data_IF_080743109823
#
_entry.id   IF_080743109823
#
_cell.length_a   1.000
_cell.length_b   1.000
_cell.length_c   1.000
_cell.angle_alpha   90.00
_cell.angle_beta   90.00
_cell.angle_gamma   90.00
#
_symmetry.space_group_name_H-M   'P 1'
#
loop_
_entity.id
_entity.type
_entity.pdbx_description
1 polymer ?
#
# COMPACT_ATOMS: atom_id res chain seq x y z
N UNK A 1 27.10 14.45 20.06
CA UNK A 1 26.83 15.25 19.08
C UNK A 1 26.49 14.50 17.74
N UNK A 2 25.40 13.96 17.87
CA UNK A 2 24.78 13.55 17.08
C UNK A 2 24.52 13.96 15.86
N UNK A 3 24.80 13.98 14.88
CA UNK A 3 24.96 14.88 13.58
C UNK A 3 24.30 14.40 12.28
N UNK A 4 22.26 14.93 13.20
CA UNK A 4 21.40 14.44 12.24
C UNK A 4 21.31 14.41 10.63
N UNK A 5 22.31 13.87 9.96
CA UNK A 5 21.93 13.20 8.63
C UNK A 5 20.80 13.43 8.11
N UNK A 6 20.10 14.38 7.67
CA UNK A 6 18.84 15.03 6.76
C UNK A 6 19.31 13.65 5.35
N UNK A 7 18.66 12.79 5.34
CA UNK A 7 18.88 11.80 3.91
C UNK A 7 17.60 12.53 3.06
N UNK A 8 18.99 13.27 1.89
CA UNK A 8 18.34 14.06 1.04
C UNK A 8 16.67 13.68 0.37
N UNK A 9 16.10 14.59 0.54
CA UNK A 9 15.04 15.00 -0.53
C UNK A 9 15.30 15.07 -1.99
N UNK A 10 14.24 13.65 -2.09
CA UNK A 10 14.37 14.11 -3.48
C UNK A 10 13.17 14.82 -3.97
N UNK A 11 13.23 16.18 -4.54
CA UNK A 11 12.00 16.78 -4.04
C UNK A 11 10.26 15.89 -5.00
N UNK A 12 10.06 16.01 -4.36
CA UNK A 12 8.47 14.90 -4.07
C UNK A 12 7.51 15.81 -4.37
N UNK A 13 6.94 16.56 -5.32
CA UNK A 13 6.22 17.35 -5.51
C UNK A 13 4.48 16.79 -5.46
N UNK A 14 3.74 16.33 -4.49
CA UNK A 14 2.38 16.06 -5.03
C UNK A 14 1.48 17.12 -5.66
N UNK A 15 1.01 16.27 -6.66
CA UNK A 15 0.16 17.07 -7.71
C UNK A 15 -0.89 17.76 -6.93
N UNK A 16 -1.37 18.71 -7.81
CA UNK A 16 -2.34 19.67 -7.33
C UNK A 16 -3.43 18.28 -6.58
N UNK A 17 -4.38 18.08 -7.55
CA UNK A 17 -4.73 16.50 -7.30
C UNK A 17 -4.46 15.92 -5.83
N UNK A 18 -3.97 15.53 -6.18
CA UNK A 18 -3.27 14.54 -4.45
C UNK A 18 -3.50 15.18 -3.52
N UNK A 19 -2.66 16.43 -3.62
CA UNK A 19 -2.96 17.60 -2.49
C UNK A 19 -4.43 18.09 -2.17
N UNK A 20 -5.42 18.19 -2.67
CA UNK A 20 -6.70 18.56 -2.74
C UNK A 20 -7.55 17.43 -2.04
N UNK A 21 -7.13 16.39 -2.62
CA UNK A 21 -7.76 14.76 -2.07
C UNK A 21 -7.42 14.75 -0.94
N UNK A 22 -5.93 14.68 -0.18
CA UNK A 22 -5.04 14.53 0.85
C UNK A 22 -6.01 15.79 1.94
N UNK A 23 -6.36 16.65 1.59
CA UNK A 23 -7.19 18.03 2.41
C UNK A 23 -8.67 18.19 2.97
N UNK A 24 -9.25 17.28 1.79
CA UNK A 24 -10.75 16.85 1.86
C UNK A 24 -10.58 15.64 2.70
N UNK A 25 -9.73 14.62 2.51
CA UNK A 25 -9.63 13.64 3.37
C UNK A 25 -9.56 14.00 4.73
N UNK A 26 -8.25 15.25 5.25
CA UNK A 26 -8.04 15.53 6.07
C UNK A 26 -9.72 16.24 7.47
N UNK A 27 -10.46 16.69 6.66
CA UNK A 27 -11.48 17.17 7.45
C UNK A 27 -12.49 16.07 8.19
N UNK A 28 -12.02 14.95 7.60
CA UNK A 28 -13.10 13.70 7.92
C UNK A 28 -12.59 12.99 8.96
N UNK A 29 -11.22 13.14 9.68
CA UNK A 29 -10.86 12.51 10.67
C UNK A 29 -10.36 13.41 12.06
N UNK A 30 -10.34 13.50 12.69
CA UNK A 30 -10.06 14.35 14.32
C UNK A 30 -8.83 13.94 14.70
N UNK A 31 -8.33 13.03 14.18
CA UNK A 31 -6.89 12.64 14.35
C UNK A 31 -5.84 12.74 13.64
N UNK A 32 -4.95 13.52 12.83
CA UNK A 32 -4.30 13.62 11.81
C UNK A 32 -2.99 12.95 11.34
N UNK A 33 -2.86 11.36 12.64
CA UNK A 33 -2.24 10.33 12.02
C UNK A 33 -2.75 9.09 11.73
N UNK A 34 -4.62 9.42 11.62
CA UNK A 34 -5.81 8.26 11.14
C UNK A 34 -5.33 9.00 9.45
N UNK A 35 -5.53 10.07 9.47
CA UNK A 35 -5.78 10.86 8.03
C UNK A 35 -4.55 10.73 7.04
N UNK A 36 -3.08 10.40 7.75
CA UNK A 36 -1.99 9.58 7.31
C UNK A 36 -2.34 8.38 6.50
N UNK A 37 -3.33 7.56 6.92
CA UNK A 37 -3.31 6.42 6.48
C UNK A 37 -4.50 6.46 4.92
N UNK A 38 -5.16 7.22 5.14
CA UNK A 38 -5.79 7.78 3.86
C UNK A 38 -5.22 8.46 2.66
N UNK A 39 -4.55 9.64 3.46
CA UNK A 39 -3.46 10.28 2.60
C UNK A 39 -2.25 9.13 1.81
N UNK A 40 -1.92 8.70 1.81
CA UNK A 40 -0.82 7.52 1.75
C UNK A 40 -1.41 6.50 0.82
N UNK A 41 -2.66 6.06 1.26
CA UNK A 41 -3.41 5.74 -0.28
C UNK A 41 -3.72 6.34 -1.40
N UNK A 42 -4.36 7.77 -1.35
CA UNK A 42 -4.37 8.71 -2.18
C UNK A 42 -3.15 8.52 -3.18
N UNK A 43 -2.12 8.65 -2.58
CA UNK A 43 -0.71 8.15 -3.49
C UNK A 43 -0.78 7.13 -4.00
N UNK A 44 -0.92 6.07 -2.97
CA UNK A 44 -0.56 4.94 -3.90
C UNK A 44 -1.70 4.73 -5.10
N UNK A 45 -2.75 4.84 -4.65
CA UNK A 45 -3.76 5.16 -5.88
C UNK A 45 -3.52 5.98 -7.03
N UNK A 46 -2.63 6.52 -6.92
CA UNK A 46 -2.35 7.60 -8.69
C UNK A 46 -0.66 6.99 -9.04
N UNK A 47 0.06 6.41 -8.02
CA UNK A 47 1.60 5.82 -8.77
C UNK A 47 1.72 4.72 -8.35
N UNK A 48 0.43 4.10 -7.85
CA UNK A 48 0.59 2.69 -7.98
C UNK A 48 1.83 2.30 -6.71
N UNK A 49 2.60 3.05 -5.75
CA UNK A 49 3.26 2.59 -5.18
C UNK A 49 3.48 4.31 -4.04
N UNK A 50 4.10 4.10 -3.20
CA UNK A 50 4.75 5.66 -1.92
C UNK A 50 6.13 5.42 -2.30
N UNK A 51 6.77 6.42 -2.73
CA UNK A 51 8.27 7.14 -2.49
C UNK A 51 8.53 7.86 -1.27
N UNK A 52 9.45 7.52 -0.80
CA UNK A 52 9.90 8.23 0.40
C UNK A 52 9.78 10.05 0.68
N UNK A 53 10.10 10.57 -0.22
CA UNK A 53 9.81 11.71 -0.91
C UNK A 53 7.69 12.08 -0.49
N UNK A 54 6.78 11.29 -0.75
CA UNK A 54 5.81 11.04 -0.51
C UNK A 54 5.40 11.45 1.00
N UNK A 55 5.94 10.52 1.27
CA UNK A 55 6.32 10.52 3.48
C UNK A 55 6.27 12.22 4.15
N UNK A 56 7.14 12.80 3.75
CA UNK A 56 7.70 14.39 3.67
C UNK A 56 6.54 15.47 3.20
N UNK A 57 6.02 15.44 1.94
CA UNK A 57 5.60 15.95 1.47
C UNK A 57 3.94 15.95 2.51
N UNK A 58 3.38 14.73 2.40
CA UNK A 58 2.05 14.35 2.98
C UNK A 58 2.10 14.69 4.66
N UNK A 59 3.69 14.48 4.98
CA UNK A 59 3.95 15.15 6.73
C UNK A 59 2.97 16.68 6.81
N UNK A 60 3.74 17.11 6.28
CA UNK A 60 3.96 18.86 5.68
C UNK A 60 2.10 19.31 5.29
N UNK A 61 1.50 18.48 4.72
CA UNK A 61 -0.01 18.98 4.39
C UNK A 61 -0.90 18.45 6.11
N UNK A 62 -0.27 17.79 6.58
CA UNK A 62 -1.25 16.93 7.37
C UNK A 62 -0.57 17.73 8.66
N UNK A 63 0.41 18.51 8.56
CA UNK A 63 1.20 18.86 9.95
C UNK A 63 1.45 18.34 11.03
N UNK A 64 1.66 16.56 10.92
CA UNK A 64 2.36 15.68 11.79
C UNK A 64 3.57 15.63 11.58
N UNK A 65 4.87 14.85 12.41
CA UNK A 65 6.00 14.60 12.09
C UNK A 65 6.38 13.86 10.84
N UNK A 66 7.24 13.43 10.04
CA UNK A 66 7.23 12.48 8.89
C UNK A 66 7.78 11.40 9.71
N UNK A 67 8.00 11.02 10.76
CA UNK A 67 8.18 9.70 11.58
C UNK A 67 6.99 9.26 11.77
N UNK A 68 5.85 10.18 12.13
CA UNK A 68 4.66 9.26 12.21
C UNK A 68 3.66 8.73 11.04
N UNK A 69 4.09 9.65 9.68
CA UNK A 69 3.60 9.10 8.34
C UNK A 69 4.63 7.74 8.20
N UNK A 70 5.55 7.29 8.55
CA UNK A 70 6.87 6.29 7.76
C UNK A 70 6.13 5.11 8.83
N UNK A 71 6.05 5.54 10.40
CA UNK A 71 5.14 4.50 11.05
C UNK A 71 4.02 3.63 10.51
N UNK A 72 3.40 4.53 9.87
CA UNK A 72 1.92 4.47 9.28
C UNK A 72 2.18 3.62 8.00
N UNK A 73 3.12 4.08 7.25
CA UNK A 73 3.48 3.61 6.06
C UNK A 73 4.63 2.12 6.30
N UNK A 74 5.17 2.00 7.42
CA UNK A 74 5.43 0.65 7.65
C UNK A 74 4.80 -0.88 8.18
N UNK A 75 4.06 0.07 9.21
CA UNK A 75 2.86 -0.64 10.00
C UNK A 75 1.68 -0.88 9.00
N UNK A 76 1.67 -0.78 8.20
CA UNK A 76 0.12 -1.41 6.97
C UNK A 76 1.05 -2.11 6.01
N UNK A 77 0.96 -3.63 5.99
CA UNK A 77 1.07 -3.93 4.65
C UNK A 77 0.22 -3.93 3.31
N UNK A 78 -0.90 -3.12 3.47
CA UNK A 78 -1.33 -2.75 2.36
C UNK A 78 -0.87 -1.46 1.65
N UNK A 79 0.17 -0.83 2.36
CA UNK A 79 1.35 0.37 1.97
C UNK A 79 2.01 -0.24 0.86
N UNK A 80 3.02 -0.14 -0.30
CA UNK A 80 3.84 -0.17 -0.99
C UNK A 80 4.71 0.50 -0.57
N UNK A 81 5.87 0.11 -0.45
CA UNK A 81 7.14 1.27 -0.37
C UNK A 81 7.82 0.64 -1.50
N UNK A 82 7.78 0.09 -2.36
CA UNK A 82 8.35 -0.89 -3.81
C UNK A 82 7.45 -0.03 -4.94
N UNK A 83 7.72 -0.11 -6.17
CA UNK A 83 6.95 -0.42 -7.34
C UNK A 83 6.42 -1.67 -7.35
N UNK A 84 5.08 -1.79 -7.53
CA UNK A 84 4.48 -3.07 -7.65
C UNK A 84 3.93 -3.29 -9.07
N UNK A 85 3.75 -4.38 -9.45
CA UNK A 85 2.94 -5.03 -10.94
C UNK A 85 1.48 -4.22 -11.17
N UNK A 86 1.21 -3.99 -12.45
CA UNK A 86 -0.30 -3.63 -12.59
C UNK A 86 -1.16 -4.60 -11.63
N UNK A 87 -1.18 -5.79 -11.34
CA UNK A 87 -1.80 -6.52 -10.69
C UNK A 87 -1.25 -7.18 -9.01
N UNK A 88 -1.66 -6.48 -8.62
CA UNK A 88 -1.28 -7.23 -6.87
C UNK A 88 -2.44 -8.31 -7.04
N UNK A 89 -1.80 -9.30 -6.22
CA UNK A 89 -2.53 -11.05 -6.34
C UNK A 89 -2.52 -11.20 -4.83
N UNK A 90 -3.66 -11.24 -4.36
CA UNK A 90 -3.81 -11.44 -2.83
C UNK A 90 -4.41 -12.67 -2.34
N UNK A 91 -3.65 -13.60 -1.39
CA UNK A 91 -4.55 -14.91 -1.56
C UNK A 91 -3.73 -15.40 0.36
N UNK A 92 -5.09 -15.97 0.77
CA UNK A 92 -4.87 -16.42 2.37
C UNK A 92 -3.96 -17.45 2.56
N UNK A 93 -2.86 -17.71 3.13
CA UNK A 93 -1.60 -18.57 3.74
C UNK A 93 -2.40 -19.21 4.88
N UNK A 94 -3.44 -18.86 5.56
CA UNK A 94 -3.64 -19.54 7.21
C UNK A 94 -3.31 -21.27 6.72
N UNK A 95 -3.63 -21.17 7.90
CA UNK A 95 -3.75 -22.48 8.32
C UNK A 95 -5.04 -23.43 7.83
N UNK A 96 -6.27 -22.58 8.24
CA UNK A 96 -8.03 -22.96 7.40
C UNK A 96 -7.94 -22.72 5.90
N UNK A 97 -7.00 -21.97 5.47
CA UNK A 97 -6.91 -21.97 3.94
C UNK A 97 -6.18 -23.26 3.61
N UNK A 98 -5.14 -23.35 3.89
CA UNK A 98 -4.21 -24.73 3.83
C UNK A 98 -5.04 -25.84 3.90
N UNK A 99 -5.60 -26.03 4.51
CA UNK A 99 -6.60 -27.59 4.96
C UNK A 99 -7.32 -27.16 3.64
N UNK A 100 -8.37 -26.18 3.05
CA UNK A 100 -9.10 -26.43 2.13
C UNK A 100 -8.65 -25.91 0.87
N UNK A 101 -6.84 -26.28 0.68
CA UNK A 101 -6.30 -26.55 -0.42
C UNK A 101 -5.76 -25.14 -1.50
N UNK A 102 -5.37 -24.06 -1.06
CA UNK A 102 -5.35 -22.87 -1.43
C UNK A 102 -3.65 -23.31 -2.16
N UNK A 103 -2.95 -24.13 -1.95
CA UNK A 103 -2.12 -24.65 -2.86
C UNK A 103 -2.35 -24.45 -4.06
N UNK A 104 -3.26 -25.50 -4.69
CA UNK A 104 -3.79 -25.29 -6.12
C UNK A 104 -4.18 -24.07 -6.75
N UNK A 105 -4.81 -22.89 -5.90
CA UNK A 105 -4.81 -21.66 -6.51
C UNK A 105 -3.78 -20.85 -6.60
N UNK A 106 -2.30 -21.53 -5.95
CA UNK A 106 -1.23 -21.23 -5.85
C UNK A 106 -0.24 -20.95 -7.13
N UNK A 107 -0.87 -22.65 -7.12
CA UNK A 107 0.29 -23.31 -8.91
C UNK A 107 -0.71 -22.82 -9.64
N UNK A 108 -1.88 -22.48 -9.67
CA UNK A 108 -2.51 -21.98 -11.17
C UNK A 108 -2.56 -20.32 -11.28
N UNK A 109 -1.67 -19.29 -10.04
CA UNK A 109 -1.04 -18.38 -10.07
C UNK A 109 -0.03 -18.32 -10.87
N UNK A 110 0.63 -18.96 -10.51
CA UNK A 110 2.49 -19.66 -10.93
C UNK A 110 2.62 -19.58 -12.39
N UNK A 111 1.63 -20.47 -12.68
CA UNK A 111 1.51 -20.87 -14.29
C UNK A 111 0.96 -19.86 -15.07
N UNK A 112 -0.39 -18.73 -14.79
CA UNK A 112 -0.62 -17.49 -15.46
C UNK A 112 0.57 -16.85 -15.45
N UNK A 113 1.68 -16.63 -14.51
CA UNK A 113 2.35 -15.52 -13.89
C UNK A 113 3.63 -15.70 -15.05
N UNK A 114 3.93 -16.81 -15.95
CA UNK A 114 5.06 -17.67 -16.36
C UNK A 114 4.40 -17.43 -17.96
N UNK A 115 3.41 -17.97 -18.47
CA UNK A 115 2.41 -17.53 -19.48
C UNK A 115 2.85 -16.18 -19.94
N UNK A 116 2.24 -15.61 -19.02
CA UNK A 116 2.17 -13.18 -19.75
C UNK A 116 3.74 -13.09 -19.76
N UNK A 117 4.73 -13.33 -20.97
CA UNK A 117 6.08 -12.97 -20.40
C UNK A 117 6.33 -11.07 -20.51
N UNK A 118 6.85 -10.86 -19.29
CA UNK A 118 6.87 -9.26 -19.12
C UNK A 118 6.02 -8.48 -18.00
N UNK A 119 5.12 -9.22 -17.65
CA UNK A 119 4.23 -8.92 -16.34
C UNK A 119 3.68 -9.68 -15.13
N UNK A 120 5.22 -9.55 -14.18
CA UNK A 120 4.84 -10.37 -12.79
C UNK A 120 3.87 -9.76 -12.23
N UNK A 121 2.86 -10.20 -11.76
CA UNK A 121 1.70 -9.92 -10.71
C UNK A 121 2.62 -10.07 -9.61
N UNK A 122 2.74 -8.66 -8.24
CA UNK A 122 3.12 -8.59 -7.18
C UNK A 122 1.96 -9.90 -6.30
N UNK A 123 2.53 -11.12 -6.40
CA UNK A 123 2.02 -12.31 -5.00
C UNK A 123 2.20 -11.49 -3.49
N UNK A 124 1.31 -11.27 -2.98
CA UNK A 124 1.09 -10.78 -1.63
C UNK A 124 0.32 -11.84 -0.76
N UNK A 125 0.97 -13.03 -0.15
CA UNK A 125 0.51 -14.19 1.00
C UNK A 125 0.21 -12.76 1.81
N UNK A 126 -1.42 -12.83 2.25
CA UNK A 126 -2.08 -12.64 3.45
C UNK A 126 -1.82 -13.49 4.61
N UNK A 127 -1.17 -13.43 5.51
CA UNK A 127 -1.24 -14.01 7.00
C UNK A 127 -2.94 -13.56 7.19
N UNK A 128 -3.58 -14.92 7.74
CA UNK A 128 -5.37 -14.11 8.01
C UNK A 128 -5.49 -13.40 9.03
N UNK A 129 -5.91 -12.18 8.56
CA UNK A 129 -6.79 -11.38 9.25
C UNK A 129 -8.00 -11.71 9.82
N UNK A 130 -8.24 -12.61 9.99
CA UNK A 130 -10.12 -12.40 10.20
C UNK A 130 -11.11 -14.06 9.92
N UNK A 131 -11.33 -14.91 10.65
CA UNK A 131 -12.00 -16.00 10.07
C UNK A 131 -13.36 -15.80 9.18
N UNK A 132 -13.94 -16.51 7.99
CA UNK A 132 -15.11 -16.41 7.43
C UNK A 132 -15.86 -14.98 7.35
N UNK A 133 -15.75 -14.27 6.26
CA UNK A 133 -17.30 -13.44 6.15
C UNK A 133 -17.09 -13.37 4.36
N UNK A 134 -16.03 -12.98 3.34
CA UNK A 134 -15.57 -12.51 2.01
C UNK A 134 -15.04 -13.50 1.68
N UNK A 135 -16.11 -13.41 0.80
CA UNK A 135 -15.82 -14.18 -0.54
C UNK A 135 -14.89 -14.05 -1.37
N UNK A 136 -13.80 -14.34 -2.10
CA UNK A 136 -12.70 -14.26 -3.18
C UNK A 136 -12.86 -13.12 -3.61
N UNK A 137 -12.92 -12.11 -3.51
CA UNK A 137 -12.59 -10.37 -4.40
C UNK A 137 -11.99 -10.71 -5.13
N UNK A 138 -11.96 -11.50 -6.90
CA UNK A 138 -11.22 -10.94 -7.49
C UNK A 138 -11.35 -9.59 -8.38
N UNK A 139 -10.76 -8.67 -7.66
CA UNK A 139 -11.20 -6.90 -8.04
C UNK A 139 -10.47 -6.84 -9.94
N UNK A 140 -11.37 -7.46 -10.12
CA UNK A 140 -10.67 -7.35 -12.15
C UNK A 140 -11.18 -6.38 -12.23
N UNK A 141 -10.37 -5.25 -12.82
CA UNK A 141 -10.72 -3.95 -13.72
C UNK A 141 -11.34 -3.98 -14.71
N UNK A 142 -12.74 -4.22 -15.24
CA UNK A 142 -13.42 -3.50 -16.80
C UNK A 142 -13.19 -1.94 -16.82
#
# INVERSE_FOLDING_TARGET
>A
MHENQQPQTEAFELSAAEREAIEHEKHHYEDPRAASIEALKIVQKQRGWVPDGAIYAIADVLGIPASDVEGVATFYSQIFRQPVGRHVIRYCDSVVCHITGYQGIQAALEKISTSNRGRRPLMVALRCCRPAAWGIAIKGRT
#
